data_IF_605725752374
#
_entry.id   IF_605725752374
#
_cell.length_a   1.000
_cell.length_b   1.000
_cell.length_c   1.000
_cell.angle_alpha   90.00
_cell.angle_beta   90.00
_cell.angle_gamma   90.00
#
_symmetry.space_group_name_H-M   'P 1'
#
loop_
_entity.id
_entity.type
_entity.pdbx_description
1 polymer ?
#
# COMPACT_ATOMS: atom_id res chain seq x y z
N UNK A 1 -9.37 22.13 -13.37
CA UNK A 1 -9.22 21.88 -12.37
C UNK A 1 -8.02 22.39 -11.35
N UNK A 2 -7.22 23.06 -11.88
CA UNK A 2 -6.68 24.33 -11.34
C UNK A 2 -7.59 25.23 -10.20
N UNK A 3 -8.54 25.68 -11.23
CA UNK A 3 -9.39 26.74 -10.52
C UNK A 3 -10.64 26.36 -9.33
N UNK A 4 -10.36 25.14 -9.26
CA UNK A 4 -11.16 24.85 -7.98
C UNK A 4 -10.09 24.68 -6.70
N UNK A 5 -9.01 24.15 -7.06
CA UNK A 5 -7.92 24.27 -6.05
C UNK A 5 -7.67 25.70 -5.76
N UNK A 6 -7.73 26.75 -6.35
CA UNK A 6 -7.16 28.00 -5.94
C UNK A 6 -8.29 28.44 -5.42
N UNK A 7 -9.46 28.39 -5.90
CA UNK A 7 -11.05 28.55 -4.81
C UNK A 7 -10.52 28.59 -3.56
N UNK A 8 -9.91 27.54 -3.23
CA UNK A 8 -9.09 26.95 -1.69
C UNK A 8 -8.33 27.74 -0.89
N UNK A 9 -7.96 28.81 -2.06
CA UNK A 9 -6.68 29.65 -1.53
C UNK A 9 -7.71 30.72 -0.71
N UNK A 10 -8.55 31.58 -1.22
CA UNK A 10 -9.77 32.46 -0.60
C UNK A 10 -10.09 31.68 1.52
N UNK A 11 -10.56 30.45 1.14
CA UNK A 11 -11.57 29.83 2.41
C UNK A 11 -10.10 29.44 3.37
N UNK A 12 -8.71 28.98 3.01
CA UNK A 12 -7.73 28.99 3.63
C UNK A 12 -7.10 30.33 4.14
N UNK A 13 -7.13 31.39 3.42
CA UNK A 13 -6.19 32.20 3.90
C UNK A 13 -7.17 33.67 4.54
N UNK A 14 -8.78 33.71 4.45
CA UNK A 14 -9.13 34.55 4.57
C UNK A 14 -10.46 33.89 5.24
N UNK A 15 -10.44 32.51 5.21
CA UNK A 15 -11.85 31.74 5.98
C UNK A 15 -13.50 32.39 5.69
N UNK A 16 -13.27 32.68 4.14
CA UNK A 16 -14.26 33.39 3.85
C UNK A 16 -14.78 32.04 2.27
N UNK A 17 -15.80 31.82 2.14
CA UNK A 17 -16.99 30.85 0.97
C UNK A 17 -17.45 31.79 -0.08
N UNK A 18 -17.32 32.36 -0.83
CA UNK A 18 -17.81 32.92 -1.48
C UNK A 18 -19.29 31.74 -2.01
N UNK A 19 -20.70 32.65 -2.60
CA UNK A 19 -21.69 31.19 -2.91
C UNK A 19 -22.20 32.24 -4.03
N UNK A 20 -21.50 32.11 -5.15
CA UNK A 20 -22.03 33.08 -6.30
C UNK A 20 -23.28 33.27 -6.71
N UNK A 21 -23.74 32.09 -6.29
CA UNK A 21 -25.31 32.12 -7.30
C UNK A 21 -26.50 32.42 -6.23
N UNK A 22 -25.87 32.13 -4.84
CA UNK A 22 -26.29 33.31 -3.91
C UNK A 22 -25.97 34.91 -3.70
N UNK A 23 -25.18 35.22 -4.57
CA UNK A 23 -24.57 36.90 -3.99
C UNK A 23 -24.26 37.19 -3.44
N UNK A 24 -23.85 36.17 -2.07
CA UNK A 24 -23.68 35.87 -0.45
C UNK A 24 -22.10 35.46 -0.68
N UNK A 25 -21.77 35.44 0.71
CA UNK A 25 -20.40 35.26 1.45
C UNK A 25 -20.43 34.40 2.73
N UNK A 26 -19.97 33.31 2.65
CA UNK A 26 -20.31 32.77 4.13
C UNK A 26 -18.83 33.03 5.29
N UNK A 27 -19.03 33.69 6.05
CA UNK A 27 -17.78 33.48 7.00
C UNK A 27 -17.60 31.74 7.33
N UNK A 28 -15.83 31.48 7.55
CA UNK A 28 -15.93 30.08 8.48
C UNK A 28 -16.17 30.37 10.27
N UNK A 29 -16.99 29.34 10.75
CA UNK A 29 -16.65 29.16 11.92
C UNK A 29 -15.78 28.16 12.59
N UNK A 30 -15.27 28.52 13.67
CA UNK A 30 -14.26 27.79 14.39
C UNK A 30 -14.85 25.84 14.17
N UNK A 31 -13.85 25.09 14.16
CA UNK A 31 -14.37 23.65 14.38
C UNK A 31 -13.59 22.52 12.87
N UNK A 32 -13.00 23.53 12.14
CA UNK A 32 -12.27 22.61 10.86
C UNK A 32 -11.10 22.45 10.99
N UNK A 33 -10.10 21.66 10.44
CA UNK A 33 -8.75 21.38 9.94
C UNK A 33 -9.34 20.93 8.36
N UNK A 34 -7.88 21.00 7.58
CA UNK A 34 -7.41 20.38 6.26
C UNK A 34 -6.51 19.75 6.08
N UNK A 35 -6.89 18.63 5.94
CA UNK A 35 -6.13 17.42 5.87
C UNK A 35 -6.25 17.06 3.97
N UNK A 36 -4.72 17.03 3.50
CA UNK A 36 -4.65 17.17 1.94
C UNK A 36 -4.02 15.86 1.93
N UNK A 37 -4.18 14.89 1.30
CA UNK A 37 -3.23 13.67 1.12
C UNK A 37 -2.60 13.83 -0.56
N UNK A 38 -1.43 13.13 -1.16
CA UNK A 38 -1.50 13.36 -2.19
C UNK A 38 -0.42 11.91 -2.37
N UNK A 39 -0.39 11.39 -3.70
CA UNK A 39 0.64 10.22 -3.90
C UNK A 39 1.82 11.18 -4.23
N UNK A 40 3.25 10.19 -3.59
CA UNK A 40 4.14 10.69 -4.05
C UNK A 40 4.43 10.13 -5.81
N UNK A 41 3.97 9.23 -6.44
CA UNK A 41 4.06 8.85 -7.79
C UNK A 41 2.86 9.84 -8.92
N UNK A 42 2.70 10.90 -8.24
CA UNK A 42 1.48 11.67 -9.26
C UNK A 42 1.98 13.16 -9.31
N UNK A 43 3.49 12.82 -8.41
CA UNK A 43 4.28 14.23 -8.27
C UNK A 43 4.57 14.95 -10.05
N UNK A 44 4.39 15.95 -10.34
CA UNK A 44 4.02 16.61 -11.79
C UNK A 44 3.07 16.73 -12.49
N UNK A 45 2.00 15.73 -11.90
CA UNK A 45 0.87 14.96 -12.85
C UNK A 45 -0.74 16.48 -12.13
N UNK A 46 -0.55 16.44 -10.92
CA UNK A 46 -1.00 17.73 -10.26
C UNK A 46 -0.63 18.09 -9.38
N UNK A 47 0.21 19.16 -9.59
CA UNK A 47 1.11 20.25 -8.59
C UNK A 47 0.17 21.17 -8.25
N UNK A 48 0.05 20.87 -6.66
CA UNK A 48 -0.63 22.34 -6.13
C UNK A 48 0.17 23.67 -6.74
N UNK A 49 -0.83 24.55 -6.94
CA UNK A 49 0.02 26.07 -7.05
C UNK A 49 1.04 26.65 -6.45
N UNK A 50 1.87 27.13 -6.72
CA UNK A 50 2.85 28.26 -5.61
C UNK A 50 1.90 28.57 -4.22
N UNK A 51 1.15 29.55 -4.57
CA UNK A 51 0.05 29.62 -3.44
C UNK A 51 -0.84 29.08 -2.77
N UNK A 52 -0.95 28.05 -3.02
CA UNK A 52 -1.60 26.81 -2.27
C UNK A 52 -0.55 26.28 -1.15
N UNK A 53 0.25 25.92 -2.18
CA UNK A 53 1.26 25.00 -1.31
C UNK A 53 2.23 25.71 -0.26
N UNK A 54 1.60 26.74 -0.03
CA UNK A 54 2.25 28.31 1.19
C UNK A 54 1.09 27.96 2.66
N UNK A 55 0.18 27.34 2.12
CA UNK A 55 -0.94 27.65 2.75
C UNK A 55 -1.05 26.20 3.45
N UNK A 56 -0.17 24.60 3.16
CA UNK A 56 0.01 23.77 3.92
C UNK A 56 1.24 23.82 4.35
N UNK A 57 1.05 22.74 5.47
CA UNK A 57 2.55 21.85 6.41
C UNK A 57 2.47 20.38 5.47
N UNK A 58 3.54 20.60 4.51
CA UNK A 58 3.59 19.05 4.21
C UNK A 58 4.55 18.23 5.07
N UNK A 59 4.05 17.22 5.35
CA UNK A 59 4.85 16.00 5.76
C UNK A 59 4.83 14.80 4.89
N UNK A 60 5.98 14.43 4.51
CA UNK A 60 6.06 13.31 3.79
C UNK A 60 6.28 11.51 5.12
N UNK A 61 5.60 10.98 4.68
CA UNK A 61 5.72 9.97 5.54
C UNK A 61 6.34 8.67 5.07
N UNK A 62 7.88 8.32 5.71
CA UNK A 62 8.41 7.83 5.05
C UNK A 62 8.33 5.97 5.14
N UNK A 63 8.73 5.26 4.36
CA UNK A 63 8.11 3.95 4.96
C UNK A 63 9.08 3.55 6.07
N UNK A 64 8.36 2.22 6.75
CA UNK A 64 9.02 1.83 7.73
C UNK A 64 10.56 1.49 7.55
N UNK A 65 11.59 1.58 8.41
CA UNK A 65 13.31 1.53 8.37
C UNK A 65 13.58 0.10 8.40
N UNK A 66 12.50 -0.72 9.12
CA UNK A 66 13.33 -2.15 9.69
C UNK A 66 12.15 -3.21 9.12
N UNK A 67 12.43 -4.06 8.41
CA UNK A 67 11.25 -5.36 8.24
C UNK A 67 10.65 -5.34 9.21
N UNK A 68 11.39 -5.48 10.38
CA UNK A 68 10.63 -6.02 11.66
C UNK A 68 9.31 -4.89 11.64
N UNK A 69 9.99 -3.95 11.90
CA UNK A 69 8.62 -2.42 12.13
C UNK A 69 7.73 -2.43 11.24
N UNK A 70 7.97 -3.00 9.86
CA UNK A 70 7.13 -3.16 9.07
C UNK A 70 6.33 -4.35 9.04
N UNK A 71 6.70 -5.84 9.55
CA UNK A 71 5.60 -6.52 9.94
C UNK A 71 4.92 -6.28 11.40
N UNK A 72 5.66 -5.77 12.33
CA UNK A 72 4.53 -4.89 13.40
C UNK A 72 3.91 -4.19 13.56
N UNK A 73 3.38 -3.11 12.02
CA UNK A 73 3.18 -2.28 11.73
C UNK A 73 1.69 -3.24 11.42
N UNK A 74 2.02 -4.35 10.10
CA UNK A 74 0.72 -5.31 9.51
C UNK A 74 0.62 -6.26 10.34
N UNK A 75 0.96 -6.60 11.14
CA UNK A 75 0.66 -7.35 12.44
C UNK A 75 -0.64 -6.77 13.36
N UNK A 76 -0.43 -5.63 13.88
CA UNK A 76 -1.13 -4.66 14.39
C UNK A 76 -2.50 -3.91 14.05
N UNK A 77 -2.31 -3.98 12.38
CA UNK A 77 -3.52 -3.24 11.67
C UNK A 77 -4.39 -4.26 11.12
N UNK A 78 -3.87 -5.78 10.49
CA UNK A 78 -4.53 -6.98 10.55
C UNK A 78 -5.32 -7.51 11.81
N UNK A 79 -4.68 -7.57 13.06
CA UNK A 79 -5.48 -7.86 14.08
C UNK A 79 -6.59 -6.61 13.69
N UNK A 80 -6.50 -5.60 14.42
CA UNK A 80 -7.52 -4.55 14.29
C UNK A 80 -8.56 -4.60 13.55
N UNK A 81 -8.34 -4.64 12.29
CA UNK A 81 -9.33 -5.22 11.26
C UNK A 81 -9.93 -6.23 11.31
N UNK A 82 -8.95 -7.56 11.41
CA UNK A 82 -9.62 -8.45 11.56
C UNK A 82 -10.43 -8.49 12.85
N UNK A 83 -10.58 -8.14 13.73
CA UNK A 83 -11.53 -7.85 14.96
C UNK A 83 -12.85 -7.22 14.72
N UNK A 84 -12.59 -6.53 13.43
CA UNK A 84 -14.21 -5.27 13.36
C UNK A 84 -14.92 -6.22 12.17
N UNK A 85 -14.08 -7.52 11.31
CA UNK A 85 -14.65 -8.13 10.47
C UNK A 85 -15.16 -9.54 11.27
N UNK A 86 -14.87 -10.09 12.45
CA UNK A 86 -14.91 -11.32 13.05
C UNK A 86 -14.18 -12.01 12.14
N UNK A 87 -13.42 -11.94 11.85
CA UNK A 87 -12.17 -13.24 11.56
C UNK A 87 -11.74 -13.82 12.66
N UNK A 88 -10.96 -15.10 12.68
CA UNK A 88 -10.34 -15.81 13.19
C UNK A 88 -9.14 -14.96 13.54
N UNK A 89 -8.81 -14.42 14.96
CA UNK A 89 -7.20 -13.91 15.66
C UNK A 89 -5.93 -14.65 15.19
N UNK A 90 -5.28 -14.31 13.55
CA UNK A 90 -4.59 -15.01 13.39
C UNK A 90 -3.62 -15.52 14.33
N UNK A 91 -3.63 -16.82 14.63
CA UNK A 91 -2.51 -17.72 15.54
C UNK A 91 -1.46 -18.14 14.13
N UNK A 92 -0.33 -17.71 14.44
CA UNK A 92 0.68 -18.15 13.69
C UNK A 92 0.44 -17.14 12.29
N UNK A 93 -0.36 -16.39 12.00
CA UNK A 93 -0.12 -15.67 11.07
C UNK A 93 1.55 -14.95 10.79
N UNK A 94 2.61 -15.02 11.41
CA UNK A 94 3.54 -14.33 11.29
C UNK A 94 4.50 -14.79 10.42
N UNK A 95 4.64 -15.78 9.64
CA UNK A 95 5.33 -16.45 8.73
C UNK A 95 5.18 -15.52 7.30
N UNK A 96 3.65 -15.60 7.26
CA UNK A 96 3.13 -15.28 6.12
C UNK A 96 3.22 -13.92 5.91
N UNK A 97 2.82 -12.80 7.21
CA UNK A 97 2.83 -11.60 7.10
C UNK A 97 4.34 -11.17 7.13
N UNK A 98 5.48 -12.03 7.50
CA UNK A 98 7.13 -11.74 7.56
C UNK A 98 6.99 -12.08 5.74
N UNK A 99 6.57 -12.95 5.16
CA UNK A 99 6.45 -13.26 4.17
C UNK A 99 6.05 -12.31 2.49
N UNK A 100 4.93 -11.51 2.95
CA UNK A 100 4.47 -10.62 2.01
C UNK A 100 5.63 -9.36 2.25
N UNK A 101 5.88 -8.89 3.35
CA UNK A 101 6.76 -7.85 3.84
C UNK A 101 8.16 -8.32 3.00
N UNK A 102 8.92 -8.88 3.13
CA UNK A 102 9.99 -9.65 2.14
C UNK A 102 9.31 -9.42 0.84
N UNK A 103 8.70 -10.14 0.16
CA UNK A 103 8.97 -9.56 -1.23
C UNK A 103 8.47 -8.63 -1.29
N UNK A 104 7.47 -7.58 -0.90
CA UNK A 104 7.83 -6.11 -1.07
C UNK A 104 8.96 -5.11 -0.77
N UNK A 105 9.59 -5.49 -0.06
CA UNK A 105 10.30 -4.97 0.23
C UNK A 105 11.78 -4.87 -0.94
N UNK A 106 12.03 -6.38 -1.07
CA UNK A 106 13.12 -6.68 -2.14
C UNK A 106 12.49 -6.02 -3.30
N UNK A 107 11.16 -6.61 -3.94
CA UNK A 107 11.25 -5.27 -5.57
C UNK A 107 11.36 -4.20 -5.33
N UNK A 108 10.62 -3.20 -3.63
CA UNK A 108 10.54 -2.22 -4.16
C UNK A 108 12.06 -1.59 -3.72
N UNK A 109 13.11 -2.16 -3.28
CA UNK A 109 13.93 -1.57 -3.02
C UNK A 109 14.89 -2.16 -3.98
N UNK A 110 14.49 -3.00 -4.97
CA UNK A 110 15.20 -3.47 -6.15
C UNK A 110 16.64 -4.67 -5.41
N UNK A 111 16.39 -4.87 -4.51
CA UNK A 111 17.72 -6.53 -4.48
C UNK A 111 16.74 -7.20 -3.08
N UNK A 112 17.57 -8.28 -3.09
CA UNK A 112 17.71 -8.81 -2.13
C UNK A 112 17.84 -8.48 -0.84
N UNK A 113 16.89 -9.31 0.22
CA UNK A 113 17.47 -8.75 1.90
C UNK A 113 18.64 -9.57 2.27
N UNK A 114 19.42 -9.93 1.59
CA UNK A 114 20.66 -10.60 2.18
C UNK A 114 21.69 -9.40 1.10
N UNK A 115 21.20 -8.81 0.38
CA UNK A 115 22.14 -7.44 -0.29
C UNK A 115 22.77 -8.04 -1.55
N UNK A 116 23.10 -10.13 -2.00
CA UNK A 116 23.21 -10.37 -2.94
C UNK A 116 23.00 -10.19 -4.41
N UNK A 117 21.49 -10.28 -4.39
CA UNK A 117 21.05 -10.54 -6.06
C UNK A 117 20.04 -9.03 -6.17
N UNK A 118 20.60 -8.32 -7.27
CA UNK A 118 19.86 -7.16 -7.64
C UNK A 118 18.39 -7.49 -8.66
N UNK A 119 17.43 -6.52 -8.29
CA UNK A 119 15.88 -7.34 -9.25
C UNK A 119 15.44 -5.94 -9.56
N UNK A 120 14.71 -5.99 -10.79
CA UNK A 120 13.78 -4.79 -11.11
C UNK A 120 13.24 -4.90 -10.18
N UNK A 121 12.81 -3.59 -10.08
CA UNK A 121 11.68 -2.94 -9.28
C UNK A 121 9.94 -2.84 -10.30
N UNK A 122 9.20 -3.68 -9.84
CA UNK A 122 8.27 -3.26 -10.86
C UNK A 122 7.30 -2.05 -10.68
N UNK A 123 6.25 -1.46 -11.44
CA UNK A 123 5.35 -0.07 -11.53
C UNK A 123 4.57 0.10 -10.05
N UNK A 124 4.46 -0.70 -9.71
CA UNK A 124 3.88 -1.07 -8.42
C UNK A 124 4.24 -0.42 -7.12
N UNK A 125 3.71 0.44 -6.02
CA UNK A 125 4.24 0.88 -5.05
C UNK A 125 4.80 0.14 -3.53
N UNK A 126 4.41 -1.36 -3.42
CA UNK A 126 4.21 -2.35 -2.49
C UNK A 126 4.42 -1.49 -1.42
N UNK A 127 3.73 -0.69 -0.74
CA UNK A 127 3.32 0.33 0.20
C UNK A 127 3.09 -1.15 1.38
N UNK A 128 3.45 -0.51 2.91
CA UNK A 128 2.52 -1.35 4.00
C UNK A 128 1.19 -1.02 3.88
N UNK A 129 0.89 -0.50 3.47
CA UNK A 129 -1.00 -0.77 3.06
C UNK A 129 -1.23 -1.41 2.21
N UNK A 130 -0.50 -2.20 1.27
CA UNK A 130 -1.02 -3.09 0.56
C UNK A 130 -0.28 -4.11 0.82
N UNK A 131 0.37 -4.37 1.54
CA UNK A 131 0.68 -5.78 2.21
C UNK A 131 -0.40 -6.18 3.26
N UNK A 132 -0.84 -4.82 4.06
CA UNK A 132 -2.45 -4.55 5.17
C UNK A 132 -3.37 -5.33 4.42
N UNK A 133 -3.34 -5.16 2.79
CA UNK A 133 -4.59 -5.48 2.02
C UNK A 133 -4.21 -6.58 1.83
N UNK A 134 -3.27 -7.37 1.12
CA UNK A 134 -3.22 -8.62 1.30
C UNK A 134 -3.01 -9.76 1.71
N UNK A 135 -2.97 -9.46 3.06
CA UNK A 135 -2.75 -10.31 4.32
C UNK A 135 -4.62 -10.25 4.76
N UNK A 136 -5.08 -9.30 4.77
CA UNK A 136 -6.24 -8.94 5.47
C UNK A 136 -7.39 -10.04 4.49
N UNK A 137 -6.92 -9.85 3.31
CA UNK A 137 -8.04 -10.23 2.25
C UNK A 137 -7.17 -12.30 1.91
N UNK A 138 -6.25 -12.35 2.41
CA UNK A 138 -5.76 -13.76 2.65
C UNK A 138 -6.34 -14.38 4.36
N UNK A 139 -6.43 -13.92 4.76
CA UNK A 139 -7.17 -13.93 6.45
C UNK A 139 -9.01 -13.99 5.90
N UNK A 140 -9.26 -13.63 5.33
CA UNK A 140 -10.71 -13.29 4.82
C UNK A 140 -10.91 -14.83 3.96
N UNK A 141 -9.77 -15.11 2.92
CA UNK A 141 -10.11 -16.55 2.61
C UNK A 141 -9.83 -17.56 3.36
N UNK A 142 -8.72 -17.70 4.27
CA UNK A 142 -8.58 -18.93 4.89
C UNK A 142 -9.54 -19.12 5.76
N UNK A 143 -10.21 -17.47 6.20
CA UNK A 143 -11.66 -18.13 7.37
C UNK A 143 -12.79 -18.40 6.51
N UNK A 144 -13.03 -18.18 5.42
CA UNK A 144 -14.08 -18.61 4.71
C UNK A 144 -14.51 -19.25 3.82
N UNK A 145 -13.28 -19.83 3.45
CA UNK A 145 -12.98 -20.59 1.85
C UNK A 145 -11.65 -21.61 2.48
N UNK A 146 -11.52 -21.83 3.89
CA UNK A 146 -10.35 -22.71 3.89
C UNK A 146 -10.47 -23.41 5.43
N UNK A 147 -9.17 -23.46 6.39
CA UNK A 147 -9.61 -23.98 7.41
C UNK A 147 -9.29 -22.99 8.37
N UNK A 148 -9.42 -21.78 8.30
CA UNK A 148 -8.70 -20.62 9.25
C UNK A 148 -7.25 -20.39 9.48
N UNK A 149 -6.29 -21.08 8.60
CA UNK A 149 -4.77 -20.71 8.75
C UNK A 149 -4.49 -20.21 7.59
N UNK A 150 -4.37 -18.84 7.62
CA UNK A 150 -3.40 -18.50 6.65
C UNK A 150 -2.10 -19.05 6.08
N UNK A 151 -2.27 -19.67 4.84
CA UNK A 151 -1.34 -20.21 4.26
C UNK A 151 -0.61 -19.21 2.63
N UNK A 152 0.76 -20.02 2.26
CA UNK A 152 1.27 -19.35 1.41
C UNK A 152 0.12 -19.10 -0.31
N UNK A 153 -0.95 -20.19 -0.02
CA UNK A 153 -1.98 -19.90 -1.48
C UNK A 153 -2.91 -18.59 -0.84
N UNK A 154 -3.33 -18.63 0.09
CA UNK A 154 -4.21 -17.53 0.46
C UNK A 154 -3.97 -15.93 0.27
N UNK A 155 -2.38 -16.09 -0.07
CA UNK A 155 -1.74 -14.39 0.11
C UNK A 155 -1.33 -14.44 -1.26
N UNK A 156 -0.76 -15.72 -2.36
CA UNK A 156 0.32 -15.35 -3.51
C UNK A 156 -0.95 -14.67 -4.68
N UNK A 157 -2.04 -15.16 -4.49
CA UNK A 157 -3.10 -13.74 -5.15
C UNK A 157 -3.11 -12.63 -5.55
N UNK A 158 -3.40 -12.10 -4.14
CA UNK A 158 -3.16 -11.33 -3.37
C UNK A 158 -1.65 -10.30 -3.82
N UNK A 159 -0.35 -10.85 -3.77
CA UNK A 159 0.82 -10.71 -3.83
C UNK A 159 1.10 -10.47 -5.20
N UNK A 160 0.61 -11.46 -6.24
CA UNK A 160 0.61 -10.75 -7.74
C UNK A 160 -0.26 -9.86 -8.18
N UNK A 161 -1.49 -9.76 -7.52
CA UNK A 161 -2.44 -8.27 -7.71
C UNK A 161 -1.64 -7.24 -7.50
N UNK A 162 -0.70 -7.01 -6.19
CA UNK A 162 -0.19 -5.56 -5.89
C UNK A 162 1.23 -5.85 -6.93
N UNK A 163 1.98 -6.43 -7.11
CA UNK A 163 3.18 -6.65 -8.28
C UNK A 163 2.81 -6.13 -9.34
N UNK A 164 1.71 -6.87 -10.13
CA UNK A 164 1.35 -6.91 -11.78
C UNK A 164 0.47 -5.58 -11.78
N UNK A 165 0.65 -4.46 -11.42
CA UNK A 165 -0.42 -3.36 -11.95
C UNK A 165 -0.23 -3.42 -13.85
N UNK A 166 1.06 -3.36 -14.46
CA UNK A 166 1.05 -3.28 -15.18
C UNK A 166 1.05 -4.26 -15.88
N UNK A 167 0.64 -5.40 -16.80
CA UNK A 167 0.71 -6.64 -17.20
C UNK A 167 1.69 -6.78 -17.95
N UNK A 168 1.93 -6.01 -19.45
CA UNK A 168 2.97 -5.72 -20.21
C UNK A 168 4.71 -5.85 -19.66
N UNK A 169 4.95 -4.89 -18.37
CA UNK A 169 6.36 -4.81 -18.05
C UNK A 169 6.60 -5.58 -16.76
N UNK A 170 5.41 -5.57 -15.65
CA UNK A 170 5.58 -6.00 -14.47
C UNK A 170 5.41 -7.82 -14.23
N UNK A 171 4.77 -8.67 -15.25
CA UNK A 171 4.76 -9.74 -15.05
C UNK A 171 6.31 -10.30 -15.41
N UNK A 172 6.89 -9.12 -16.11
CA UNK A 172 8.56 -10.05 -16.36
C UNK A 172 8.97 -10.08 -15.05
N UNK A 173 9.12 -8.95 -14.37
CA UNK A 173 9.73 -8.37 -12.69
C UNK A 173 9.50 -9.83 -12.06
N UNK A 174 7.85 -9.91 -12.27
CA UNK A 174 7.74 -10.90 -11.20
C UNK A 174 7.82 -12.63 -11.84
N UNK A 175 8.25 -12.60 -12.78
CA UNK A 175 8.43 -14.00 -13.08
C UNK A 175 9.88 -14.33 -13.03
N UNK A 176 10.71 -13.30 -13.10
CA UNK A 176 12.16 -13.36 -13.10
C UNK A 176 12.86 -13.31 -11.38
N UNK A 177 11.47 -12.51 -10.68
CA UNK A 177 11.95 -12.48 -9.03
C UNK A 177 11.57 -14.43 -8.51
N UNK A 178 10.33 -14.87 -8.90
CA UNK A 178 10.45 -16.29 -8.68
C UNK A 178 11.12 -17.20 -8.71
N UNK A 179 11.40 -16.88 -10.19
CA UNK A 179 12.57 -18.52 -10.33
C UNK A 179 14.06 -18.07 -10.13
N UNK A 180 14.17 -16.41 -9.79
CA UNK A 180 15.94 -16.59 -9.60
C UNK A 180 15.41 -16.60 -7.74
N UNK A 181 15.28 -15.74 -7.13
CA UNK A 181 14.62 -15.50 -5.77
C UNK A 181 14.21 -16.96 -4.91
N UNK A 182 12.71 -16.68 -5.04
CA UNK A 182 11.81 -17.76 -4.27
C UNK A 182 11.73 -19.09 -4.40
N UNK A 183 12.55 -19.58 -5.68
CA UNK A 183 12.27 -20.67 -6.47
C UNK A 183 13.72 -21.58 -5.50
N UNK A 184 14.64 -20.89 -4.87
CA UNK A 184 15.79 -20.79 -4.21
C UNK A 184 15.84 -21.17 -3.37
N UNK A 185 15.16 -20.22 -2.39
CA UNK A 185 15.16 -19.57 -0.90
C UNK A 185 14.25 -21.01 0.00
N UNK A 186 15.11 -21.15 1.12
CA UNK A 186 14.95 -22.60 1.24
C UNK A 186 13.53 -22.11 2.73
N UNK A 187 12.44 -23.25 2.56
CA UNK A 187 11.09 -22.91 3.30
C UNK A 187 10.08 -21.91 2.50
N UNK A 188 10.57 -21.90 1.27
CA UNK A 188 9.80 -21.20 0.22
C UNK A 188 9.32 -22.06 -0.88
N UNK A 189 8.94 -23.04 -0.79
CA UNK A 189 8.98 -24.12 -2.29
C UNK A 189 6.63 -24.53 -2.21
N UNK A 190 6.26 -24.14 -0.97
CA UNK A 190 4.95 -24.40 -1.25
C UNK A 190 4.45 -22.99 -1.77
N UNK A 191 5.01 -21.53 -1.45
CA UNK A 191 4.85 -20.35 -1.75
C UNK A 191 5.20 -20.33 -3.48
N UNK A 192 6.49 -21.21 -3.62
CA UNK A 192 6.27 -20.82 -5.15
C UNK A 192 5.71 -21.59 -5.99
N UNK A 193 5.04 -22.67 -5.59
CA UNK A 193 3.95 -23.66 -6.09
C UNK A 193 2.73 -22.54 -6.28
N UNK A 194 2.44 -22.15 -5.19
CA UNK A 194 0.94 -21.44 -5.07
C UNK A 194 0.76 -20.11 -6.26
N UNK A 195 2.41 -18.89 -6.02
CA UNK A 195 2.76 -18.17 -6.87
C UNK A 195 2.55 -18.38 -8.28
N UNK A 196 3.20 -19.84 -8.88
CA UNK A 196 3.01 -20.45 -9.77
C UNK A 196 1.12 -20.71 -10.61
N UNK A 197 1.05 -21.21 -9.94
CA UNK A 197 -0.54 -21.48 -9.86
C UNK A 197 -1.13 -20.32 -10.51
N UNK A 198 -1.14 -19.45 -9.48
CA UNK A 198 -2.21 -18.04 -9.96
C UNK A 198 -1.37 -17.40 -10.87
N UNK A 199 -0.34 -17.67 -11.36
CA UNK A 199 0.43 -16.69 -12.63
C UNK A 199 -0.14 -17.17 -13.92
N UNK A 200 -0.59 -18.75 -14.15
CA UNK A 200 -0.98 -19.21 -15.51
C UNK A 200 -1.91 -18.00 -15.97
#
# INVERSE_FOLDING_TARGET
>A
PADVQDSLITILSEKTLPIPELGEEVQAVRGFNLIATANDRDRGVNELSSALRRRFNTVVLPLPATPDAEVDIVSRRVDQIGRSLDLPAAPEGLSEIRRVVTVFRELRDGVTTDGRTKLKSPSGTLSTAEAISVVTNGLALAAHFGDGVLRPGDVAAGILGAVVRDPAADRVVWQEYLETVVRERDGWKDFYRACREVSV
#
